data_IF_153152964950
#
_entry.id   IF_153152964950
#
_cell.length_a   1.000
_cell.length_b   1.000
_cell.length_c   1.000
_cell.angle_alpha   90.00
_cell.angle_beta   90.00
_cell.angle_gamma   90.00
#
_symmetry.space_group_name_H-M   'P 1'
#
loop_
_entity.id
_entity.type
_entity.pdbx_description
1 polymer ?
#
# COMPACT_ATOMS: atom_id res chain seq x y z
N UNK A 1 7.38 35.00 8.92
CA UNK A 1 7.83 34.69 7.38
C UNK A 1 7.91 33.33 7.94
N UNK A 2 8.96 32.41 8.98
CA UNK A 2 8.94 31.16 8.86
C UNK A 2 8.06 30.24 8.51
N UNK A 3 6.61 30.75 9.49
CA UNK A 3 5.83 30.12 9.01
C UNK A 3 5.31 29.34 7.61
N UNK A 4 5.48 31.04 6.56
CA UNK A 4 4.85 31.01 5.31
C UNK A 4 5.82 30.24 4.65
N UNK A 5 7.05 30.18 4.74
CA UNK A 5 8.26 29.19 4.63
C UNK A 5 7.88 27.43 4.68
N UNK A 6 7.53 27.36 5.86
CA UNK A 6 7.28 25.67 6.14
C UNK A 6 5.68 25.16 5.63
N UNK A 7 4.70 26.64 5.58
CA UNK A 7 3.52 26.06 4.45
C UNK A 7 4.06 25.66 2.83
N UNK A 8 4.98 26.42 2.67
CA UNK A 8 5.60 26.80 0.84
C UNK A 8 6.29 25.16 0.88
N UNK A 9 7.10 25.05 1.53
CA UNK A 9 8.39 23.67 1.62
C UNK A 9 7.05 22.55 2.14
N UNK A 10 6.20 22.67 2.65
CA UNK A 10 5.12 21.26 2.86
C UNK A 10 4.42 21.37 1.47
N UNK A 11 4.10 22.42 0.80
CA UNK A 11 3.29 22.12 -0.33
C UNK A 11 3.99 21.83 -1.88
N UNK A 12 5.35 22.42 -1.63
CA UNK A 12 6.25 21.92 -2.92
C UNK A 12 6.22 20.59 -2.73
N UNK A 13 6.92 19.75 -1.56
CA UNK A 13 7.34 18.39 -1.66
C UNK A 13 5.95 17.93 -1.51
N UNK A 14 4.81 18.03 -1.40
CA UNK A 14 3.30 17.55 -1.81
C UNK A 14 3.14 17.95 -3.44
N UNK A 15 3.41 18.94 -4.03
CA UNK A 15 3.22 19.01 -5.50
C UNK A 15 4.51 17.92 -5.96
N UNK A 16 5.27 17.32 -5.63
CA UNK A 16 6.71 16.76 -6.41
C UNK A 16 5.81 15.47 -6.11
N UNK A 17 5.56 14.97 -5.09
CA UNK A 17 5.47 13.80 -4.43
C UNK A 17 3.92 13.06 -5.35
N UNK A 18 3.13 14.54 -5.83
CA UNK A 18 1.72 14.11 -6.62
C UNK A 18 2.80 13.76 -8.04
N UNK A 19 3.03 15.06 -8.35
CA UNK A 19 3.66 14.86 -9.99
C UNK A 19 4.66 13.35 -10.20
N UNK A 20 4.90 12.89 -9.26
CA UNK A 20 6.19 11.35 -9.16
C UNK A 20 5.09 10.67 -9.11
N UNK A 21 4.18 10.59 -7.86
CA UNK A 21 2.81 9.06 -7.87
C UNK A 21 2.11 8.99 -9.32
N UNK A 22 2.35 9.99 -10.09
CA UNK A 22 1.27 10.18 -11.19
C UNK A 22 1.65 10.10 -12.41
N UNK A 23 3.64 10.22 -12.82
CA UNK A 23 4.40 9.48 -13.86
C UNK A 23 4.22 7.71 -13.41
N UNK A 24 4.27 7.77 -12.05
CA UNK A 24 4.93 5.96 -11.89
C UNK A 24 3.60 5.57 -12.40
N UNK A 25 2.32 6.41 -12.02
CA UNK A 25 0.92 5.66 -12.46
C UNK A 25 1.03 5.10 -13.59
N UNK A 26 1.18 6.52 -14.40
CA UNK A 26 1.01 6.08 -15.89
C UNK A 26 2.35 5.09 -16.25
N UNK A 27 3.23 5.52 -15.91
CA UNK A 27 4.03 4.26 -16.93
C UNK A 27 4.01 2.54 -16.33
N UNK A 28 3.70 2.36 -14.98
CA UNK A 28 3.07 1.39 -14.77
C UNK A 28 1.53 0.80 -15.54
N UNK A 29 0.96 1.56 -15.99
CA UNK A 29 -0.24 1.52 -16.45
C UNK A 29 -0.27 1.07 -18.25
N UNK A 30 1.03 1.65 -18.47
CA UNK A 30 1.55 1.44 -19.71
C UNK A 30 2.16 0.34 -20.07
N UNK A 31 2.62 -0.28 -19.31
CA UNK A 31 3.83 -0.98 -18.89
C UNK A 31 5.33 -0.46 -19.35
N UNK A 32 5.38 0.79 -19.45
CA UNK A 32 6.65 1.54 -19.63
C UNK A 32 8.15 1.57 -18.01
N UNK A 33 7.15 0.84 -17.24
CA UNK A 33 8.09 0.93 -16.11
C UNK A 33 8.88 -0.32 -16.24
N UNK A 34 10.53 -0.26 -15.72
CA UNK A 34 11.27 -1.01 -15.90
C UNK A 34 10.73 -1.90 -14.59
N UNK A 35 10.73 -3.44 -14.60
CA UNK A 35 10.75 -4.38 -14.05
C UNK A 35 11.70 -5.26 -14.13
N UNK A 36 12.06 -5.45 -13.29
CA UNK A 36 13.47 -6.84 -13.24
C UNK A 36 12.65 -8.26 -12.19
N UNK A 37 11.84 -9.02 -12.55
CA UNK A 37 11.61 -10.05 -11.80
C UNK A 37 12.77 -11.57 -10.93
N UNK A 38 13.06 -11.03 -9.81
CA UNK A 38 13.90 -11.89 -9.05
C UNK A 38 13.52 -12.55 -8.08
N UNK A 39 13.92 -13.57 -7.50
CA UNK A 39 13.64 -14.25 -6.32
C UNK A 39 13.60 -13.68 -5.08
N UNK A 40 12.49 -13.34 -4.77
CA UNK A 40 12.32 -12.35 -3.61
C UNK A 40 11.60 -13.11 -2.20
N UNK A 41 12.47 -13.26 -1.11
CA UNK A 41 11.77 -13.31 0.17
C UNK A 41 10.35 -12.63 0.64
N UNK A 42 9.25 -12.67 0.74
CA UNK A 42 8.29 -11.85 1.35
C UNK A 42 8.04 -11.62 2.14
N UNK A 43 8.97 -12.84 3.23
CA UNK A 43 8.38 -12.08 5.22
C UNK A 43 9.32 -11.11 5.01
N UNK A 44 11.19 -11.19 4.33
CA UNK A 44 11.93 -10.22 4.61
C UNK A 44 11.75 -9.10 4.63
N UNK A 45 11.06 -8.63 3.24
CA UNK A 45 10.85 -7.83 2.23
C UNK A 45 9.38 -6.83 3.68
N UNK A 46 8.36 -7.88 3.72
CA UNK A 46 7.65 -7.37 4.67
C UNK A 46 8.11 -7.29 6.59
N UNK A 47 9.30 -7.79 6.73
CA UNK A 47 9.69 -7.07 8.28
C UNK A 47 10.56 -5.76 7.49
N UNK A 48 11.20 -5.55 6.74
CA UNK A 48 12.15 -4.29 6.29
C UNK A 48 11.30 -2.96 6.38
N UNK A 49 9.93 -3.36 5.70
CA UNK A 49 9.33 -2.04 5.51
C UNK A 49 8.26 -1.82 6.74
N UNK A 50 8.12 -2.95 7.55
CA UNK A 50 7.25 -2.84 8.87
C UNK A 50 8.44 -1.82 9.85
N UNK A 51 9.60 -2.22 9.78
CA UNK A 51 10.44 -1.44 10.19
C UNK A 51 10.60 0.26 10.03
N UNK A 52 10.62 0.17 8.98
CA UNK A 52 10.60 1.78 8.52
C UNK A 52 9.27 2.66 8.68
N UNK A 53 8.02 1.73 8.85
CA UNK A 53 6.84 2.27 9.24
C UNK A 53 6.54 2.26 11.06
N UNK A 54 7.19 1.35 12.24
CA UNK A 54 7.21 1.61 13.52
C UNK A 54 6.88 2.64 14.38
N UNK A 55 7.81 3.84 13.48
CA UNK A 55 7.13 4.95 14.77
C UNK A 55 6.35 5.82 14.19
N UNK A 56 5.72 5.78 12.99
CA UNK A 56 4.63 6.28 11.96
C UNK A 56 3.38 5.40 12.29
N UNK A 57 3.36 3.97 12.84
CA UNK A 57 1.98 3.23 13.57
C UNK A 57 2.33 3.75 14.75
N UNK A 58 3.27 3.92 15.63
CA UNK A 58 2.99 4.37 17.06
C UNK A 58 2.86 5.80 17.02
N UNK A 59 3.18 7.10 16.02
CA UNK A 59 2.42 7.99 16.12
C UNK A 59 1.37 8.29 16.08
N UNK A 60 0.93 7.34 15.27
CA UNK A 60 -0.59 6.85 14.68
C UNK A 60 -1.75 6.13 16.13
N UNK A 61 -1.07 5.75 16.91
CA UNK A 61 -1.17 4.93 18.23
C UNK A 61 -2.02 3.76 17.43
N UNK A 62 -1.34 3.16 16.42
CA UNK A 62 -1.98 1.67 15.57
C UNK A 62 -0.95 0.47 16.50
N UNK A 63 -1.50 -0.30 16.76
CA UNK A 63 -0.74 -1.57 17.29
C UNK A 63 -0.60 -2.31 15.70
N UNK A 64 0.59 -2.68 15.47
CA UNK A 64 0.97 -4.01 14.12
C UNK A 64 1.12 -5.24 14.97
N UNK A 65 -0.37 -6.19 13.61
CA UNK A 65 -0.05 -7.83 14.59
C UNK A 65 0.79 -8.03 13.02
N UNK A 66 1.80 -8.70 13.25
CA UNK A 66 2.52 -9.52 11.88
C UNK A 66 2.52 -10.88 12.29
N UNK A 67 1.74 -11.57 10.77
CA UNK A 67 1.99 -13.22 11.19
C UNK A 67 2.00 -13.62 9.98
N UNK A 68 3.40 -13.92 9.83
CA UNK A 68 4.30 -14.30 8.53
C UNK A 68 3.91 -15.94 8.37
N UNK A 69 4.04 -16.54 6.65
CA UNK A 69 4.12 -17.87 6.60
C UNK A 69 5.42 -18.37 7.35
N UNK A 70 5.30 -19.31 8.29
CA UNK A 70 6.54 -20.03 8.66
C UNK A 70 7.51 -20.53 7.51
N UNK A 71 7.18 -21.08 6.33
CA UNK A 71 7.66 -22.29 4.90
C UNK A 71 8.63 -20.60 4.77
N UNK A 72 9.13 -19.16 4.98
CA UNK A 72 9.58 -18.33 3.93
C UNK A 72 9.08 -18.12 2.91
N UNK A 73 8.40 -18.18 2.10
CA UNK A 73 7.80 -18.07 0.62
C UNK A 73 8.59 -17.13 0.24
N UNK A 74 8.98 -17.36 -0.92
CA UNK A 74 9.30 -16.30 -2.44
C UNK A 74 8.83 -16.24 -3.29
N UNK A 75 8.22 -15.08 -4.19
CA UNK A 75 7.89 -15.27 -5.09
C UNK A 75 8.89 -14.55 -6.64
N UNK A 76 8.62 -14.46 -7.39
CA UNK A 76 8.97 -14.04 -8.52
C UNK A 76 8.40 -12.14 -8.26
N UNK A 77 9.45 -11.12 -8.04
CA UNK A 77 8.99 -9.78 -7.82
C UNK A 77 9.99 -8.72 -7.88
N UNK A 78 9.93 -7.70 -8.77
CA UNK A 78 10.68 -6.65 -8.54
C UNK A 78 10.91 -6.04 -7.21
N UNK A 79 12.06 -6.45 -6.25
CA UNK A 79 11.89 -5.66 -4.53
C UNK A 79 11.51 -4.63 -4.23
N UNK A 80 12.11 -3.42 -4.98
CA UNK A 80 11.85 -2.13 -5.44
C UNK A 80 10.14 -2.01 -5.83
N UNK A 81 9.53 -2.26 -6.15
CA UNK A 81 8.13 -2.20 -6.84
C UNK A 81 7.23 -2.80 -5.60
N UNK A 82 7.77 -3.80 -5.35
CA UNK A 82 7.02 -4.83 -3.76
C UNK A 82 7.03 -3.78 -3.05
N UNK A 83 8.28 -3.00 -2.53
CA UNK A 83 8.60 -2.20 -1.41
C UNK A 83 7.30 -1.54 -1.63
N UNK A 84 7.47 -0.74 -2.99
CA UNK A 84 6.58 0.42 -3.02
C UNK A 84 5.39 0.23 -3.09
N UNK A 85 4.58 -1.22 -2.98
CA UNK A 85 3.23 -1.66 -3.17
C UNK A 85 3.14 -1.57 -1.39
N UNK A 86 3.99 -2.33 -0.61
CA UNK A 86 3.84 -2.19 1.25
C UNK A 86 3.62 -0.78 1.44
N UNK A 87 4.08 -0.12 0.85
CA UNK A 87 4.71 1.48 0.83
C UNK A 87 3.12 2.32 0.88
N UNK A 88 2.81 1.98 -0.22
CA UNK A 88 1.27 2.50 -0.24
C UNK A 88 0.59 2.15 0.67
N UNK A 89 0.30 0.61 0.61
CA UNK A 89 -0.78 0.31 1.33
C UNK A 89 -0.46 0.66 3.12
N UNK A 90 0.56 0.37 3.66
CA UNK A 90 1.23 1.23 5.10
C UNK A 90 0.80 2.75 5.20
N UNK A 91 1.53 3.40 3.84
CA UNK A 91 0.84 4.76 4.02
C UNK A 91 -0.46 5.21 4.13
N UNK A 92 -1.19 3.98 3.17
CA UNK A 92 -3.31 4.74 3.45
C UNK A 92 -3.48 3.95 5.33
N UNK A 93 -2.81 2.87 5.53
CA UNK A 93 -3.27 2.19 6.98
C UNK A 93 -2.78 3.76 7.65
N UNK A 94 -1.52 4.31 8.23
CA UNK A 94 -1.12 5.42 8.64
C UNK A 94 -1.95 6.58 8.70
N UNK A 95 -2.62 6.63 7.48
CA UNK A 95 -3.58 8.24 6.74
C UNK A 95 -5.03 7.73 7.34
N UNK A 96 -5.69 6.78 7.36
CA UNK A 96 -7.09 6.61 7.53
C UNK A 96 -7.37 5.11 8.23
N UNK A 97 -6.22 4.34 9.06
CA UNK A 97 -6.93 3.77 10.21
C UNK A 97 -7.22 4.39 11.73
N UNK A 98 -8.01 3.46 11.93
CA UNK A 98 -8.81 4.84 13.68
C UNK A 98 -7.67 4.38 14.87
N UNK A 99 -7.24 5.21 15.09
CA UNK A 99 -6.22 5.07 16.51
C UNK A 99 -6.86 4.12 17.52
N UNK A 100 -5.62 3.55 18.40
CA UNK A 100 -6.04 3.08 19.15
C UNK A 100 -6.54 1.39 18.77
N UNK A 101 -6.23 0.85 17.29
CA UNK A 101 -6.52 -0.33 17.26
C UNK A 101 -5.41 -1.04 16.04
N UNK A 102 -6.02 -2.36 16.02
CA UNK A 102 -4.40 -3.23 15.33
C UNK A 102 -4.74 -3.04 14.24
N UNK A 103 -3.93 -3.16 13.11
CA UNK A 103 -2.83 -3.47 12.41
C UNK A 103 -2.47 -4.34 11.72
N UNK A 104 -3.61 -5.27 11.19
CA UNK A 104 -2.96 -6.55 10.77
C UNK A 104 -1.85 -6.72 9.24
N UNK A 105 -0.83 -7.77 9.45
CA UNK A 105 -0.11 -7.78 8.16
C UNK A 105 0.12 -9.36 8.04
N UNK A 106 -0.27 -9.77 7.63
CA UNK A 106 -0.03 -11.49 7.32
C UNK A 106 0.70 -11.75 6.02
N UNK A 107 1.08 -12.93 5.77
CA UNK A 107 1.54 -13.71 4.41
C UNK A 107 1.04 -15.09 4.58
N UNK A 108 0.95 -15.61 3.93
CA UNK A 108 0.21 -17.23 4.01
C UNK A 108 0.40 -17.43 2.41
N UNK A 109 0.68 -19.28 2.20
CA UNK A 109 1.13 -19.73 0.98
C UNK A 109 -0.47 -20.86 0.98
N UNK A 110 -0.85 -20.46 -0.23
CA UNK A 110 -2.10 -21.85 -0.35
C UNK A 110 -2.34 -21.92 -1.52
N UNK A 111 -2.33 -23.53 -2.11
CA UNK A 111 -2.41 -23.99 -3.31
C UNK A 111 -1.42 -23.24 -4.42
N UNK A 112 -0.19 -23.31 -3.73
CA UNK A 112 0.91 -22.60 -4.77
C UNK A 112 0.80 -21.21 -4.78
N UNK A 113 0.00 -20.67 -4.27
CA UNK A 113 0.00 -18.81 -4.17
C UNK A 113 0.24 -18.43 -3.00
N UNK A 114 0.97 -17.72 -3.04
CA UNK A 114 1.26 -16.34 -1.93
C UNK A 114 0.39 -15.29 -1.87
N UNK A 115 0.14 -15.28 -0.37
CA UNK A 115 -0.91 -13.86 -0.30
C UNK A 115 -0.31 -12.96 0.65
N UNK A 116 0.20 -11.44 0.65
CA UNK A 116 -0.07 -10.47 1.22
C UNK A 116 -0.73 -10.06 1.43
N UNK A 117 -1.36 -9.55 2.71
CA UNK A 117 -2.89 -8.90 3.24
C UNK A 117 -2.39 -8.41 4.68
N UNK A 118 -2.87 -6.89 4.03
CA UNK A 118 -3.14 -5.80 5.34
C UNK A 118 -4.48 -5.44 5.43
N UNK A 119 -4.63 -5.14 6.75
CA UNK A 119 -6.16 -4.75 7.69
C UNK A 119 -5.98 -4.03 8.65
N UNK A 120 -6.91 -3.21 8.42
CA UNK A 120 -7.39 -2.24 9.37
C UNK A 120 -8.75 -1.63 9.52
N UNK A 121 -9.24 -1.50 10.83
CA UNK A 121 -10.33 -0.33 10.95
C UNK A 121 -10.04 0.84 10.46
N UNK A 122 -10.77 1.31 9.68
CA UNK A 122 -11.13 2.46 8.65
C UNK A 122 -11.51 3.76 10.15
N UNK A 123 -10.95 4.81 10.29
CA UNK A 123 -11.55 5.76 11.30
C UNK A 123 -12.83 6.39 10.45
N UNK A 124 -13.00 6.84 9.08
CA UNK A 124 -14.29 7.11 8.75
C UNK A 124 -15.35 5.82 8.51
N UNK A 125 -16.69 5.70 8.32
CA UNK A 125 -17.13 5.08 7.28
C UNK A 125 -16.88 4.76 6.62
N UNK A 126 -16.70 3.78 5.94
CA UNK A 126 -16.72 2.78 4.44
C UNK A 126 -17.92 2.64 3.87
N UNK A 127 -18.89 3.60 3.83
CA UNK A 127 -19.85 3.41 2.77
C UNK A 127 -20.11 3.07 1.39
N UNK A 128 -19.20 2.55 1.28
CA UNK A 128 -18.58 2.47 -0.38
C UNK A 128 -18.48 1.08 -0.84
N UNK A 129 -18.66 0.29 -1.77
CA UNK A 129 -17.91 -0.48 -2.77
C UNK A 129 -16.53 -0.50 -2.49
N UNK A 130 -15.69 -1.92 -2.92
CA UNK A 130 -14.44 -1.90 -3.05
C UNK A 130 -14.41 -1.52 -4.31
N UNK A 131 -15.00 -2.00 -5.11
CA UNK A 131 -15.01 -1.51 -7.15
C UNK A 131 -15.28 0.47 -6.65
N UNK A 132 -15.74 1.19 -6.12
CA UNK A 132 -16.20 2.81 -5.88
C UNK A 132 -14.87 3.33 -5.56
N UNK A 133 -14.89 2.91 -4.32
CA UNK A 133 -13.20 2.86 -3.66
C UNK A 133 -12.09 2.97 -4.65
N UNK A 134 -11.76 1.87 -5.48
CA UNK A 134 -10.36 1.59 -6.24
C UNK A 134 -11.35 3.01 -7.54
N UNK A 135 -12.37 3.03 -8.27
CA UNK A 135 -12.70 4.28 -8.62
C UNK A 135 -12.51 5.43 -8.52
N UNK A 136 -12.46 5.68 -7.28
CA UNK A 136 -12.43 7.31 -7.02
C UNK A 136 -10.90 7.22 -7.07
N UNK A 137 -10.30 6.44 -6.54
CA UNK A 137 -8.73 6.42 -6.03
C UNK A 137 -7.91 6.76 -7.79
N UNK A 138 -8.59 5.96 -8.49
CA UNK A 138 -8.38 6.52 -9.94
C UNK A 138 -8.56 7.85 -10.77
N UNK A 139 -10.02 8.03 -10.49
CA UNK A 139 -10.70 9.50 -10.86
C UNK A 139 -10.04 10.59 -10.48
N UNK A 140 -9.09 10.51 -9.46
CA UNK A 140 -8.34 11.49 -8.57
C UNK A 140 -9.32 12.69 -8.03
N UNK A 141 -10.34 12.05 -7.53
CA UNK A 141 -11.44 12.95 -6.53
C UNK A 141 -10.96 13.18 -5.25
N UNK A 142 -10.78 14.98 -5.15
CA UNK A 142 -9.77 15.90 -4.06
C UNK A 142 -10.61 16.33 -3.34
N UNK A 143 -11.86 15.73 -3.50
CA UNK A 143 -13.35 15.99 -2.65
C UNK A 143 -12.77 15.93 -1.10
N UNK A 144 -11.70 15.51 -0.39
CA UNK A 144 -11.57 15.73 0.69
C UNK A 144 -10.50 15.48 1.31
N UNK A 145 -10.18 16.98 2.11
CA UNK A 145 -9.13 17.69 2.58
C UNK A 145 -8.15 16.47 3.26
N UNK A 146 -7.74 15.53 3.19
CA UNK A 146 -6.45 14.66 3.13
C UNK A 146 -5.50 15.05 2.97
N UNK A 147 -4.21 15.02 3.42
CA UNK A 147 -2.89 14.82 2.87
C UNK A 147 -2.81 13.36 2.12
N UNK A 148 -2.57 13.67 0.50
CA UNK A 148 -2.10 12.55 -0.07
C UNK A 148 -2.74 12.57 -1.81
N UNK A 149 -2.03 11.98 -2.37
CA UNK A 149 -2.41 12.30 -3.83
C UNK A 149 -3.56 11.42 -4.26
N UNK A 150 -4.42 10.97 -3.34
CA UNK A 150 -5.23 9.36 -3.67
C UNK A 150 -5.06 8.80 -4.70
N UNK A 151 -3.59 8.58 -5.45
CA UNK A 151 -3.24 7.48 -5.79
C UNK A 151 -2.51 6.46 -5.29
N UNK A 152 -2.40 6.49 -3.91
CA UNK A 152 -1.94 5.15 -3.24
C UNK A 152 -2.46 3.49 -3.82
N UNK A 153 -3.52 3.47 -3.92
CA UNK A 153 -4.33 1.95 -4.17
C UNK A 153 -4.30 2.23 -5.57
N UNK A 154 -4.48 2.96 -6.53
CA UNK A 154 -4.36 2.59 -8.05
C UNK A 154 -3.01 2.13 -8.91
N UNK A 155 -1.54 2.49 -7.65
CA UNK A 155 -0.24 2.65 -8.12
C UNK A 155 -0.20 1.26 -7.30
N UNK A 156 -0.56 0.75 -6.19
CA UNK A 156 -0.47 -0.76 -5.62
C UNK A 156 -0.77 -1.79 -6.63
N UNK A 157 -1.96 -1.47 -6.72
CA UNK A 157 -2.41 -2.37 -8.20
C UNK A 157 -1.95 -2.74 -9.05
N UNK A 158 -1.06 -1.63 -9.83
CA UNK A 158 -0.89 -1.47 -10.90
C UNK A 158 1.12 -1.89 -11.28
N UNK A 159 1.38 -1.36 -10.21
CA UNK A 159 2.32 -2.36 -9.67
C UNK A 159 2.28 -3.71 -9.64
N UNK A 160 1.63 -3.83 -8.68
CA UNK A 160 1.16 -5.48 -8.35
C UNK A 160 1.30 -6.05 -9.90
N UNK A 161 -0.25 -5.52 -10.47
CA UNK A 161 -0.22 -6.43 -11.90
C UNK A 161 1.37 -6.44 -13.15
N UNK A 162 1.69 -5.12 -12.95
CA UNK A 162 3.27 -4.78 -13.60
C UNK A 162 4.05 -6.37 -13.24
N UNK A 163 3.84 -6.88 -12.08
CA UNK A 163 4.89 -8.00 -11.71
C UNK A 163 4.54 -9.45 -11.67
N UNK A 164 3.09 -9.18 -12.73
CA UNK A 164 2.36 -10.54 -12.54
C UNK A 164 1.24 -11.07 -11.45
N UNK A 165 0.98 -10.51 -10.42
CA UNK A 165 0.40 -10.52 -9.38
C UNK A 165 -1.12 -9.69 -9.15
N UNK A 166 -1.75 -10.52 -8.63
CA UNK A 166 -3.58 -9.56 -8.60
C UNK A 166 -3.45 -9.21 -6.87
N UNK A 167 -4.53 -8.17 -7.35
CA UNK A 167 -4.49 -7.58 -6.41
C UNK A 167 -6.31 -6.97 -5.91
N UNK A 168 -6.46 -7.26 -4.91
CA UNK A 168 -7.76 -7.73 -3.99
C UNK A 168 -8.07 -6.59 -3.01
N UNK A 169 -9.02 -5.74 -3.24
CA UNK A 169 -9.71 -4.60 -2.13
C UNK A 169 -11.15 -5.58 -1.90
N UNK A 170 -11.10 -5.49 -0.47
CA UNK A 170 -12.78 -5.82 0.56
C UNK A 170 -12.49 -4.91 1.89
N UNK A 171 -14.05 -4.74 1.33
CA UNK A 171 -14.71 -3.54 2.81
C UNK A 171 -15.84 -4.35 3.48
N UNK A 172 -15.63 -4.58 4.54
CA UNK A 172 -16.45 -5.19 5.36
C UNK A 172 -17.20 -4.39 6.54
N UNK A 173 -18.17 -3.39 6.71
CA UNK A 173 -18.18 -2.22 7.20
C UNK A 173 -16.98 -1.28 7.54
N UNK A 174 -16.64 -0.81 8.63
CA UNK A 174 -15.33 -0.48 8.64
C UNK A 174 -14.38 -1.27 8.54
N UNK A 175 -13.67 -2.25 8.41
CA UNK A 175 -12.71 -2.89 8.01
C UNK A 175 -12.29 -2.82 6.74
N UNK A 176 -10.80 -2.54 6.20
CA UNK A 176 -10.78 -2.20 5.21
C UNK A 176 -9.62 -3.50 5.00
N UNK A 177 -9.59 -4.15 3.87
CA UNK A 177 -8.42 -5.01 3.61
C UNK A 177 -8.00 -5.24 2.35
N UNK A 178 -6.68 -4.84 1.98
CA UNK A 178 -5.76 -4.77 0.75
C UNK A 178 -5.13 -6.36 0.34
N UNK A 179 -5.01 -7.34 -0.46
CA UNK A 179 -4.30 -8.30 -0.25
C UNK A 179 -3.75 -7.83 -1.63
N UNK A 180 -2.31 -8.55 -1.53
CA UNK A 180 -1.48 -9.11 -3.21
C UNK A 180 -1.37 -10.66 -2.89
N UNK A 181 -1.45 -11.11 -4.20
CA UNK A 181 -1.53 -12.60 -4.32
C UNK A 181 -0.42 -12.76 -6.03
N UNK A 182 0.62 -13.71 -5.30
CA UNK A 182 1.82 -13.88 -6.40
C UNK A 182 1.58 -15.93 -6.62
N UNK A 183 2.16 -16.11 -7.42
CA UNK A 183 2.38 -17.51 -7.52
C UNK A 183 3.37 -17.64 -6.58
N UNK A 184 3.91 -18.68 -6.27
CA UNK A 184 5.22 -19.50 -5.34
C UNK A 184 5.88 -19.67 -6.05
N UNK A 185 7.01 -19.62 -5.71
CA UNK A 185 8.06 -19.92 -6.18
C UNK A 185 8.50 -21.73 -5.43
N UNK A 186 8.96 -22.71 -6.15
CA UNK A 186 9.50 -24.52 -5.77
C UNK A 186 9.93 -24.29 -4.54
#
# INVERSE_FOLDING_TARGET
ARAYLDVLERQSARLKKLTEDLVEASKASTGNLACTLEPTDVNVLLGQVMGEYESRLEAGQLEPVVQTDPSGPKILADGRLLWRVFDNLLSNICKYAMPGTRVYLSSSVNGGKVTICFKNISRYPLNISADELMERFVRGDSSRSTEGSGLGLSIAQSLTGLQGGAFALTIDGDLFKAAVTFSALP
#
